data_IF_623450542062
#
_entry.id   IF_623450542062
#
_cell.length_a   1.000
_cell.length_b   1.000
_cell.length_c   1.000
_cell.angle_alpha   90.00
_cell.angle_beta   90.00
_cell.angle_gamma   90.00
#
_symmetry.space_group_name_H-M   'P 1'
#
loop_
_entity.id
_entity.type
_entity.pdbx_description
1 polymer ?
#
# COMPACT_ATOMS: atom_id res chain seq x y z
N UNK A 1 72.55 71.16 -12.40
CA UNK A 1 70.85 70.69 -13.93
C UNK A 1 69.87 69.53 -13.25
N UNK A 2 68.87 70.26 -13.35
CA UNK A 2 67.65 69.60 -12.93
C UNK A 2 67.55 68.60 -13.23
N UNK A 3 66.90 67.67 -12.14
CA UNK A 3 65.75 66.41 -12.44
C UNK A 3 65.12 66.26 -11.08
N UNK A 4 63.65 67.17 -11.34
CA UNK A 4 62.87 66.61 -10.33
C UNK A 4 62.09 65.04 -10.10
N UNK A 5 62.40 64.23 -9.10
CA UNK A 5 61.46 63.63 -8.61
C UNK A 5 59.91 63.27 -8.49
N UNK A 6 59.30 63.22 -9.24
CA UNK A 6 58.15 62.97 -8.90
C UNK A 6 57.36 61.35 -9.03
N UNK A 7 57.64 61.12 -7.63
CA UNK A 7 57.26 59.52 -7.05
C UNK A 7 55.32 59.91 -6.74
N UNK A 8 54.92 59.04 -7.73
CA UNK A 8 53.35 59.03 -8.45
C UNK A 8 53.17 57.54 -7.79
N UNK A 9 52.52 57.56 -6.54
CA UNK A 9 52.28 56.50 -5.49
C UNK A 9 50.92 56.14 -5.79
N UNK A 10 51.12 54.97 -6.49
CA UNK A 10 49.42 54.60 -7.44
C UNK A 10 48.99 53.40 -6.22
N UNK A 11 47.84 53.85 -5.39
CA UNK A 11 47.40 53.23 -4.33
C UNK A 11 46.19 52.22 -5.18
N UNK A 12 46.67 51.08 -5.76
CA UNK A 12 45.98 50.54 -6.12
C UNK A 12 44.82 49.63 -5.27
N UNK A 13 44.17 49.90 -4.90
CA UNK A 13 42.98 49.04 -3.63
C UNK A 13 42.16 48.16 -4.85
N UNK A 14 42.68 46.72 -4.74
CA UNK A 14 42.45 45.52 -4.89
C UNK A 14 40.79 45.42 -4.59
N UNK A 15 39.90 45.47 -4.71
CA UNK A 15 38.47 45.06 -4.23
C UNK A 15 38.91 43.54 -3.88
N UNK A 16 38.71 42.95 -2.19
CA UNK A 16 38.70 42.02 -1.52
C UNK A 16 37.01 41.33 -2.66
N UNK A 17 37.50 40.29 -3.35
CA UNK A 17 36.08 39.53 -3.66
C UNK A 17 35.98 38.49 -2.41
N UNK A 18 35.22 39.16 -1.44
CA UNK A 18 34.94 37.83 -0.17
C UNK A 18 34.72 37.08 -0.99
N UNK A 19 35.12 36.05 -0.85
CA UNK A 19 34.29 34.34 -1.40
C UNK A 19 33.15 34.00 -0.21
N UNK A 20 32.53 34.67 -0.52
CA UNK A 20 31.15 34.07 0.38
C UNK A 20 31.11 32.55 0.34
N UNK A 21 31.77 32.16 1.85
CA UNK A 21 31.39 30.27 1.94
C UNK A 21 30.41 30.20 2.39
N UNK A 22 29.61 29.43 1.05
CA UNK A 22 28.36 28.92 1.63
C UNK A 22 28.17 28.11 2.64
N UNK A 23 27.57 28.25 3.76
CA UNK A 23 27.11 27.54 5.00
C UNK A 23 27.36 25.98 4.27
N UNK A 24 27.84 25.36 4.75
CA UNK A 24 28.12 23.68 5.12
C UNK A 24 26.64 22.94 5.49
N UNK A 25 25.95 22.60 4.08
CA UNK A 25 24.40 22.35 4.44
C UNK A 25 24.66 21.10 5.34
N UNK A 26 24.05 21.03 6.14
CA UNK A 26 24.24 20.03 7.61
C UNK A 26 23.91 18.62 6.85
N UNK A 27 24.89 17.62 6.16
CA UNK A 27 24.92 16.12 6.12
C UNK A 27 23.74 15.30 7.01
N UNK A 28 22.40 15.64 6.00
CA UNK A 28 21.44 14.16 6.69
C UNK A 28 21.59 13.74 6.30
N UNK A 29 22.30 12.58 6.83
CA UNK A 29 22.33 11.32 6.84
C UNK A 29 20.86 10.41 7.35
N UNK A 30 20.62 10.71 5.99
CA UNK A 30 19.31 9.75 6.28
C UNK A 30 19.74 8.49 5.49
N UNK A 31 20.06 8.05 6.19
CA UNK A 31 19.97 6.13 5.41
C UNK A 31 19.08 6.06 4.56
N UNK A 32 19.00 5.99 3.17
CA UNK A 32 18.29 4.64 2.62
C UNK A 32 17.64 3.79 2.81
N UNK A 33 16.32 3.34 3.03
CA UNK A 33 15.62 2.24 3.37
C UNK A 33 15.91 1.20 1.64
N UNK A 34 16.30 -0.07 2.13
CA UNK A 34 16.71 -1.25 1.25
C UNK A 34 16.53 -2.06 1.45
N UNK A 35 15.78 -2.88 0.51
CA UNK A 35 15.55 -4.42 0.50
C UNK A 35 16.20 -5.40 1.28
N UNK A 36 16.14 -6.42 1.83
CA UNK A 36 16.64 -6.96 2.81
C UNK A 36 17.48 -8.58 1.91
N UNK A 37 18.63 -8.46 1.94
CA UNK A 37 19.62 -9.72 1.61
C UNK A 37 19.21 -11.11 1.91
N UNK A 38 18.61 -11.33 3.29
CA UNK A 38 18.28 -12.35 4.21
C UNK A 38 16.59 -12.80 3.32
N UNK A 39 16.11 -12.35 2.94
CA UNK A 39 14.51 -12.63 2.96
C UNK A 39 13.77 -12.37 4.32
N UNK A 40 12.33 -13.40 4.33
CA UNK A 40 11.98 -13.63 5.38
C UNK A 40 12.25 -13.87 6.56
N UNK A 41 13.36 -14.51 6.57
CA UNK A 41 14.10 -15.34 7.76
C UNK A 41 14.33 -14.42 8.77
N UNK A 42 15.21 -12.90 8.15
CA UNK A 42 15.50 -11.85 8.79
C UNK A 42 14.30 -11.63 10.01
N UNK A 43 12.88 -11.81 9.43
CA UNK A 43 11.53 -11.11 10.11
C UNK A 43 10.97 -11.75 10.52
N UNK A 44 11.11 -13.10 10.98
CA UNK A 44 10.79 -14.14 11.68
C UNK A 44 11.66 -14.19 12.65
N UNK A 45 12.22 -13.66 12.87
CA UNK A 45 13.28 -13.93 14.12
C UNK A 45 12.52 -13.10 15.17
N UNK A 46 11.77 -11.66 15.06
CA UNK A 46 11.04 -10.83 16.30
C UNK A 46 9.58 -11.21 15.58
N UNK A 47 9.09 -11.68 14.16
CA UNK A 47 7.68 -11.50 14.06
C UNK A 47 7.22 -12.58 13.44
N UNK A 48 7.34 -13.97 14.17
CA UNK A 48 6.95 -15.23 14.70
C UNK A 48 5.57 -15.28 14.72
N UNK A 49 4.70 -16.52 14.94
CA UNK A 49 3.53 -16.94 15.42
C UNK A 49 2.68 -17.46 14.56
N UNK A 50 1.44 -17.33 14.87
CA UNK A 50 0.04 -17.83 14.18
C UNK A 50 -0.17 -16.89 12.99
N UNK A 51 0.04 -15.83 13.02
CA UNK A 51 -0.01 -15.04 12.22
C UNK A 51 0.52 -15.62 10.72
N UNK A 52 2.07 -15.18 10.97
CA UNK A 52 2.41 -16.19 10.23
C UNK A 52 2.65 -17.38 9.51
N UNK A 53 2.19 -18.06 10.44
CA UNK A 53 2.20 -19.92 9.77
C UNK A 53 0.70 -19.60 9.12
N UNK A 54 -0.18 -19.02 8.77
CA UNK A 54 -1.17 -18.78 8.47
C UNK A 54 -1.25 -17.93 7.17
N UNK A 55 -0.54 -16.93 7.16
CA UNK A 55 0.03 -16.65 5.93
C UNK A 55 0.69 -17.65 4.77
N UNK A 56 1.09 -18.79 5.80
CA UNK A 56 2.27 -19.91 4.71
C UNK A 56 0.94 -20.59 4.53
N UNK A 57 0.23 -20.53 4.89
CA UNK A 57 -1.16 -21.77 4.14
C UNK A 57 -2.11 -20.99 3.19
N UNK A 58 -1.95 -19.72 3.18
CA UNK A 58 -2.77 -18.33 2.45
C UNK A 58 -2.14 -18.59 1.21
N UNK A 59 -2.94 -17.48 -0.37
CA UNK A 59 -2.76 -17.83 -1.51
C UNK A 59 -1.11 -17.52 -1.44
N UNK A 60 -1.18 -15.91 -0.11
CA UNK A 60 0.26 -15.17 -0.85
C UNK A 60 1.38 -15.61 -0.15
N UNK A 61 1.51 -16.50 0.85
CA UNK A 61 2.18 -17.53 1.81
C UNK A 61 2.74 -18.54 0.33
N UNK A 62 2.30 -18.97 -0.80
CA UNK A 62 2.32 -19.92 -1.37
C UNK A 62 3.99 -19.75 -2.25
N UNK A 63 4.66 -20.16 -1.07
CA UNK A 63 6.41 -20.37 -2.16
C UNK A 63 6.54 -20.91 -3.23
N UNK A 64 6.05 -21.58 -3.90
CA UNK A 64 6.23 -22.51 -4.61
C UNK A 64 5.64 -21.80 -6.36
N UNK A 65 4.63 -21.28 -5.62
CA UNK A 65 4.31 -20.05 -7.11
C UNK A 65 4.65 -18.61 -6.97
N UNK A 66 5.78 -18.38 -7.73
CA UNK A 66 6.74 -17.68 -7.71
C UNK A 66 5.88 -16.29 -8.65
N UNK A 67 4.92 -16.04 -8.93
CA UNK A 67 4.09 -15.27 -8.54
C UNK A 67 3.66 -14.28 -6.73
N UNK A 68 3.67 -15.24 -6.23
CA UNK A 68 3.44 -14.57 -4.69
C UNK A 68 4.38 -14.19 -4.23
N UNK A 69 3.59 -12.90 -3.42
CA UNK A 69 4.82 -11.84 -2.89
C UNK A 69 5.96 -12.66 -1.39
N UNK A 70 5.69 -14.02 -1.37
CA UNK A 70 6.35 -14.83 -0.30
C UNK A 70 7.44 -15.06 -1.01
N UNK A 71 7.07 -15.74 -2.75
CA UNK A 71 8.18 -16.36 -2.81
C UNK A 71 8.93 -15.35 -4.06
N UNK A 72 8.30 -14.23 -4.42
CA UNK A 72 9.23 -12.57 -4.88
C UNK A 72 10.08 -11.81 -4.26
N UNK A 73 9.67 -11.36 -3.28
CA UNK A 73 10.11 -10.26 -2.01
C UNK A 73 9.89 -10.44 -0.49
N UNK A 74 9.28 -11.85 -0.32
CA UNK A 74 8.97 -12.03 1.23
C UNK A 74 8.03 -10.83 1.57
N UNK A 75 7.86 -11.02 2.96
CA UNK A 75 7.29 -9.70 3.74
C UNK A 75 7.39 -8.48 3.29
N UNK A 76 8.46 -8.38 2.32
CA UNK A 76 9.21 -6.60 1.86
C UNK A 76 7.91 -6.74 0.54
N UNK A 77 7.73 -7.76 0.12
CA UNK A 77 6.80 -7.40 -1.00
C UNK A 77 5.47 -6.73 -0.65
N UNK A 78 4.55 -6.32 0.62
CA UNK A 78 3.74 -5.84 1.13
C UNK A 78 3.86 -4.85 2.32
N UNK A 79 5.17 -5.23 2.84
CA UNK A 79 5.71 -4.26 4.47
C UNK A 79 6.64 -3.41 3.80
N UNK A 80 7.06 -3.55 2.65
CA UNK A 80 8.25 -2.48 2.01
C UNK A 80 9.45 -2.89 2.47
N UNK A 81 10.67 -1.97 1.87
CA UNK A 81 12.15 -2.49 2.32
C UNK A 81 12.10 -2.04 3.88
N UNK A 82 13.11 -3.22 4.49
CA UNK A 82 13.39 -3.44 6.12
C UNK A 82 14.39 -3.19 6.14
N UNK A 83 15.83 -2.65 5.61
CA UNK A 83 16.90 -2.67 6.09
C UNK A 83 17.22 -2.13 7.19
N UNK A 84 16.13 -0.78 7.48
CA UNK A 84 16.32 -0.17 8.58
C UNK A 84 15.85 -0.69 9.92
N UNK A 85 13.99 -1.24 9.44
CA UNK A 85 13.43 -2.03 10.36
C UNK A 85 14.71 -2.74 11.17
N UNK A 86 15.37 -3.24 10.69
CA UNK A 86 15.94 -4.94 11.21
C UNK A 86 17.61 -4.20 11.76
N UNK A 87 17.84 -3.33 11.54
CA UNK A 87 19.06 -2.54 11.99
C UNK A 87 18.83 -2.19 13.45
N UNK A 88 17.54 -1.36 13.82
CA UNK A 88 17.02 -0.89 14.94
C UNK A 88 16.06 -1.22 15.33
N UNK A 89 15.44 -2.29 15.77
CA UNK A 89 14.06 -3.06 15.93
C UNK A 89 13.28 -2.09 16.50
N UNK A 90 14.01 -1.62 18.01
CA UNK A 90 13.91 -0.73 18.91
C UNK A 90 12.43 0.82 18.66
N UNK A 91 13.16 1.07 17.06
CA UNK A 91 12.38 2.57 16.83
C UNK A 91 13.20 3.60 16.93
N UNK A 92 11.87 4.63 17.45
CA UNK A 92 12.33 6.07 17.53
C UNK A 92 12.17 7.23 16.73
N UNK A 93 11.95 8.68 17.12
CA UNK A 93 11.99 9.51 16.21
C UNK A 93 13.25 9.39 14.72
N UNK A 94 12.27 9.38 14.09
CA UNK A 94 13.01 9.49 12.76
C UNK A 94 13.41 8.12 12.03
N UNK A 95 12.62 6.90 12.84
CA UNK A 95 12.48 5.92 12.29
C UNK A 95 11.54 5.88 11.06
N UNK A 96 11.63 5.04 9.99
CA UNK A 96 10.96 4.90 8.97
C UNK A 96 10.36 3.80 9.39
N UNK A 97 8.87 3.96 9.60
CA UNK A 97 7.66 2.89 8.89
C UNK A 97 7.91 1.66 8.31
N UNK A 98 7.67 0.33 8.58
CA UNK A 98 7.24 -0.21 7.30
C UNK A 98 5.55 0.11 6.87
N UNK A 99 5.18 -0.18 6.23
CA UNK A 99 4.17 -0.36 5.46
C UNK A 99 3.24 -1.11 6.70
N UNK A 100 2.19 -0.50 7.34
CA UNK A 100 1.07 -1.35 8.40
C UNK A 100 -0.11 -1.18 7.67
N UNK A 101 -0.81 -1.94 7.44
CA UNK A 101 -2.64 -2.52 6.78
C UNK A 101 -3.48 -2.05 7.88
N UNK A 102 -4.44 -1.35 7.39
CA UNK A 102 -5.40 -1.02 8.35
C UNK A 102 -6.08 0.24 8.60
N UNK A 103 -7.18 1.15 9.66
CA UNK A 103 -7.73 2.28 9.24
C UNK A 103 -6.99 3.38 10.47
N UNK A 104 -7.24 4.20 10.20
CA UNK A 104 -6.77 5.70 10.92
C UNK A 104 -5.07 5.79 11.19
N UNK A 105 -5.12 6.83 12.02
CA UNK A 105 -3.63 7.42 11.85
C UNK A 105 -2.62 6.30 12.18
N UNK A 106 -2.58 5.45 12.77
CA UNK A 106 -1.92 4.59 13.80
C UNK A 106 -1.27 3.77 12.34
N UNK A 107 -2.05 3.91 11.32
CA UNK A 107 -1.51 2.66 9.73
C UNK A 107 -0.69 3.53 8.78
N UNK A 108 -0.30 3.12 8.03
CA UNK A 108 0.27 3.63 6.87
C UNK A 108 -0.66 4.34 6.01
N UNK A 109 -0.27 5.38 5.55
CA UNK A 109 -1.08 6.09 4.49
C UNK A 109 -1.98 5.30 3.29
N UNK A 110 -3.24 5.59 3.49
CA UNK A 110 -4.14 4.78 2.95
C UNK A 110 -3.67 4.87 1.24
N UNK A 111 -3.12 5.69 0.53
CA UNK A 111 -2.71 5.26 -0.62
C UNK A 111 -1.89 4.33 -0.71
N UNK A 112 -0.48 5.10 0.20
CA UNK A 112 0.46 3.38 0.20
C UNK A 112 0.10 2.00 0.06
N UNK A 113 -1.11 1.98 1.50
CA UNK A 113 -1.76 0.78 1.48
C UNK A 113 -2.41 0.03 0.36
N UNK A 114 -2.77 0.89 -0.79
CA UNK A 114 -3.95 0.55 -1.77
C UNK A 114 -2.67 -0.04 -2.73
N UNK A 115 -1.18 1.10 -3.23
CA UNK A 115 -0.56 0.79 -3.78
C UNK A 115 0.06 -0.69 -3.59
N UNK A 116 0.76 -1.16 -2.83
CA UNK A 116 0.98 -2.47 -2.26
C UNK A 116 0.40 -3.07 -2.74
N UNK A 117 -0.90 -3.54 -2.46
CA UNK A 117 -1.58 -4.21 -3.39
C UNK A 117 -1.92 -4.21 -5.08
N UNK A 118 -2.13 -2.88 -5.51
CA UNK A 118 -2.29 -3.21 -7.18
C UNK A 118 -0.63 -2.97 -7.34
N UNK A 119 0.20 -3.19 -7.33
CA UNK A 119 1.47 -2.99 -7.81
C UNK A 119 1.54 -4.89 -8.07
N UNK A 120 0.80 -5.44 -7.76
CA UNK A 120 -0.02 -7.14 -8.41
C UNK A 120 -1.25 -7.06 -8.95
N UNK A 121 -2.51 -6.43 -8.20
CA UNK A 121 -3.52 -6.84 -8.66
C UNK A 121 -4.27 -5.58 -9.48
N UNK A 122 -3.24 -4.65 -10.19
CA UNK A 122 -3.68 -3.99 -10.90
C UNK A 122 -3.95 -4.80 -12.39
N UNK A 123 -5.38 -4.07 -13.47
CA UNK A 123 -5.08 -4.95 -14.84
C UNK A 123 -3.80 -4.79 -15.79
N UNK A 124 -3.31 -3.79 -15.85
CA UNK A 124 -2.01 -3.91 -16.27
C UNK A 124 -1.08 -4.54 -15.90
N UNK A 125 -0.89 -5.75 -14.89
CA UNK A 125 -0.24 -6.90 -14.33
C UNK A 125 -0.50 -7.84 -14.89
N UNK A 126 -1.31 -7.91 -16.04
CA UNK A 126 -2.12 -9.43 -16.59
C UNK A 126 -2.23 -10.60 -15.58
N UNK A 127 -2.51 -10.49 -13.96
CA UNK A 127 -2.45 -11.76 -12.91
C UNK A 127 -4.00 -12.10 -13.30
N UNK A 128 -4.12 -13.16 -12.18
CA UNK A 128 -5.26 -14.05 -12.72
C UNK A 128 -6.52 -13.18 -12.05
N UNK A 129 -5.75 -12.24 -11.24
CA UNK A 129 -7.01 -11.11 -10.54
C UNK A 129 -6.56 -10.30 -10.29
N UNK A 130 -6.58 -9.58 -11.81
CA UNK A 130 -6.95 -7.87 -11.92
C UNK A 130 -7.94 -7.38 -11.30
N UNK A 131 -8.29 -6.24 -11.08
CA UNK A 131 -9.32 -5.33 -10.89
C UNK A 131 -9.24 -3.38 -10.98
N UNK A 132 -9.93 -3.00 -11.40
CA UNK A 132 -10.41 -1.57 -11.78
C UNK A 132 -10.68 -1.12 -10.72
N UNK A 133 -9.51 -0.86 -9.59
CA UNK A 133 -9.82 -0.16 -8.58
C UNK A 133 -10.06 1.13 -8.50
N UNK A 134 -9.71 1.83 -9.16
CA UNK A 134 -9.72 3.20 -9.25
C UNK A 134 -10.70 3.86 -9.81
N UNK A 135 -11.78 3.12 -10.60
CA UNK A 135 -13.11 3.67 -10.92
C UNK A 135 -13.76 3.46 -9.72
N UNK A 136 -13.64 2.10 -8.92
CA UNK A 136 -14.69 1.64 -7.87
C UNK A 136 -15.38 2.56 -7.13
N UNK A 137 -16.50 2.15 -6.41
CA UNK A 137 -17.20 2.93 -5.51
C UNK A 137 -16.29 3.20 -4.13
N UNK A 138 -15.92 2.10 -3.65
CA UNK A 138 -15.06 2.13 -2.04
C UNK A 138 -14.07 2.46 -2.78
N UNK A 139 -13.49 2.65 -3.47
CA UNK A 139 -11.63 3.45 -3.59
C UNK A 139 -12.48 5.00 -3.23
N UNK A 140 -13.15 5.79 -3.98
CA UNK A 140 -14.12 6.72 -3.91
C UNK A 140 -14.63 7.24 -2.15
N UNK A 141 -14.76 6.24 -1.57
CA UNK A 141 -14.63 6.24 -0.06
C UNK A 141 -13.99 5.76 0.74
N UNK A 142 -12.69 6.24 0.00
CA UNK A 142 -11.08 5.54 0.88
C UNK A 142 -11.67 4.73 1.77
N UNK A 143 -11.53 3.78 1.16
CA UNK A 143 -11.69 2.52 2.00
C UNK A 143 -10.29 1.72 1.44
N UNK A 144 -10.12 0.65 2.35
CA UNK A 144 -8.90 0.03 1.67
C UNK A 144 -9.19 -1.32 1.80
N UNK A 145 -8.05 -2.38 1.06
CA UNK A 145 -8.28 -3.66 0.77
C UNK A 145 -8.78 -4.24 1.51
N UNK A 146 -7.40 -4.16 2.91
CA UNK A 146 -7.57 -4.63 4.46
C UNK A 146 -8.71 -3.86 5.37
N UNK A 147 -9.52 -3.45 4.81
CA UNK A 147 -11.32 -3.57 5.66
C UNK A 147 -11.81 -4.69 5.49
N UNK A 148 -11.96 -5.41 4.36
CA UNK A 148 -12.45 -6.37 3.86
C UNK A 148 -11.90 -7.85 3.44
N UNK A 149 -10.56 -7.67 3.16
CA UNK A 149 -9.96 -8.44 3.18
C UNK A 149 -8.66 -9.08 4.29
N UNK A 150 -8.38 -10.15 4.83
CA UNK A 150 -7.32 -10.88 6.01
C UNK A 150 -6.63 -11.74 4.81
N UNK A 151 -5.02 -11.39 5.21
CA UNK A 151 -3.76 -11.87 4.41
C UNK A 151 -3.30 -12.80 5.37
N UNK A 152 -3.11 -12.44 6.58
CA UNK A 152 -2.57 -12.96 7.57
C UNK A 152 -3.26 -14.03 8.14
N UNK A 153 -4.28 -15.10 7.55
CA UNK A 153 -5.52 -15.43 7.48
C UNK A 153 -5.24 -16.65 6.82
N UNK A 154 -5.43 -18.42 7.30
CA UNK A 154 -5.67 -19.24 6.42
C UNK A 154 -6.69 -19.01 5.33
N UNK A 155 -7.87 -18.97 5.42
CA UNK A 155 -8.97 -17.86 4.40
C UNK A 155 -9.60 -16.92 4.45
N UNK A 156 -9.99 -15.72 3.46
CA UNK A 156 -9.81 -14.89 3.77
C UNK A 156 -11.23 -14.51 3.68
N UNK A 157 -11.78 -13.72 4.75
CA UNK A 157 -13.20 -13.57 5.08
C UNK A 157 -14.47 -13.13 3.87
N UNK A 158 -13.56 -12.82 2.79
CA UNK A 158 -14.37 -12.83 1.78
C UNK A 158 -14.68 -13.81 0.50
N UNK A 159 -14.12 -14.48 0.88
CA UNK A 159 -14.12 -16.27 0.39
C UNK A 159 -15.43 -17.26 1.17
N UNK A 160 -16.30 -16.76 2.60
CA UNK A 160 -17.06 -17.11 2.89
C UNK A 160 -18.24 -16.46 2.84
N UNK A 161 -19.67 -17.09 2.65
CA UNK A 161 -20.40 -16.57 2.37
C UNK A 161 -20.92 -15.56 3.55
N UNK A 162 -21.18 -16.13 4.79
CA UNK A 162 -21.36 -15.55 6.46
C UNK A 162 -20.46 -14.39 6.33
N UNK A 163 -19.19 -14.54 6.30
CA UNK A 163 -18.11 -13.85 6.83
C UNK A 163 -18.03 -12.08 5.61
N UNK A 164 -18.60 -12.66 4.56
CA UNK A 164 -18.90 -11.67 3.62
C UNK A 164 -20.32 -10.87 3.64
N UNK A 165 -21.31 -11.55 4.22
CA UNK A 165 -22.45 -10.73 4.39
C UNK A 165 -22.03 -9.85 5.77
N UNK A 166 -21.50 -10.66 6.66
CA UNK A 166 -21.18 -10.03 7.97
C UNK A 166 -20.00 -8.46 7.80
N UNK A 167 -19.16 -8.53 6.83
CA UNK A 167 -18.14 -7.50 6.72
C UNK A 167 -19.41 -6.79 5.83
N UNK A 168 -20.00 -6.94 4.95
CA UNK A 168 -20.58 -5.49 4.09
C UNK A 168 -21.30 -5.23 5.21
N UNK A 169 -22.32 -5.47 6.33
CA UNK A 169 -23.11 -5.17 6.82
C UNK A 169 -22.55 -4.23 7.78
N UNK A 170 -21.77 -4.15 7.77
CA UNK A 170 -20.70 -3.25 9.09
C UNK A 170 -21.34 -1.35 8.27
N UNK A 171 -20.84 -1.42 7.06
CA UNK A 171 -21.55 0.00 6.45
C UNK A 171 -22.54 -0.05 5.47
N UNK A 172 -23.20 -1.53 5.16
CA UNK A 172 -24.50 -1.21 4.18
C UNK A 172 -25.72 -1.85 4.74
N UNK A 173 -25.84 -1.97 6.48
CA UNK A 173 -27.48 -2.62 7.03
C UNK A 173 -28.26 -1.96 6.14
N UNK A 174 -28.60 -0.75 5.70
CA UNK A 174 -30.21 -0.45 5.22
C UNK A 174 -29.91 -0.92 3.81
N UNK A 175 -29.41 -1.59 3.08
CA UNK A 175 -29.63 -2.11 1.73
C UNK A 175 -29.41 -3.43 2.07
N UNK A 176 -29.08 -4.37 3.10
CA UNK A 176 -29.29 -5.19 3.75
C UNK A 176 -31.04 -5.52 4.04
N UNK A 177 -31.22 -4.63 4.88
CA UNK A 177 -32.76 -4.75 5.66
C UNK A 177 -33.91 -4.23 4.08
N UNK A 178 -33.18 -3.63 3.26
CA UNK A 178 -34.38 -3.46 2.08
C UNK A 178 -33.82 -4.17 1.16
N UNK A 179 -33.05 -5.30 0.84
CA UNK A 179 -33.14 -6.48 -0.10
C UNK A 179 -33.63 -6.94 -0.86
N UNK A 180 -34.65 -6.55 -1.65
CA UNK A 180 -35.45 -7.39 -2.23
C UNK A 180 -35.19 -8.91 -2.75
N UNK A 181 -36.04 -10.01 -1.88
CA UNK A 181 -35.47 -11.39 -1.85
C UNK A 181 -36.19 -11.71 -3.31
N UNK A 182 -35.50 -12.09 -4.24
CA UNK A 182 -36.70 -13.03 -5.32
C UNK A 182 -36.84 -14.23 -5.05
N UNK A 183 -37.55 -14.60 -4.09
CA UNK A 183 -38.27 -15.87 -3.38
C UNK A 183 -38.71 -16.52 -5.12
N UNK A 184 -39.62 -15.63 -5.38
CA UNK A 184 -40.39 -16.47 -6.69
C UNK A 184 -39.90 -16.99 -7.97
N UNK A 185 -38.38 -16.74 -7.97
CA UNK A 185 -37.69 -17.27 -8.60
C UNK A 185 -36.63 -18.60 -8.41
N UNK A 186 -37.04 -18.87 -7.23
CA UNK A 186 -36.14 -20.43 -6.47
C UNK A 186 -35.22 -19.73 -6.17
N UNK A 187 -34.38 -18.87 -6.32
CA UNK A 187 -33.42 -18.63 -5.73
C UNK A 187 -33.27 -18.19 -4.13
N UNK A 188 -32.63 -19.25 -3.65
CA UNK A 188 -32.34 -19.31 -2.02
C UNK A 188 -31.09 -18.26 -1.91
N UNK A 189 -31.76 -17.32 -1.12
CA UNK A 189 -30.95 -15.71 -1.10
C UNK A 189 -30.28 -15.92 0.04
N UNK A 190 -30.38 -16.98 1.04
CA UNK A 190 -29.65 -16.85 1.98
C UNK A 190 -28.22 -17.69 1.89
N UNK A 191 -28.35 -19.01 0.85
CA UNK A 191 -27.25 -18.82 0.64
C UNK A 191 -26.45 -18.24 -0.57
N UNK A 192 -26.83 -17.36 -0.96
CA UNK A 192 -25.50 -16.30 -1.73
C UNK A 192 -24.32 -15.28 -0.79
N UNK A 193 -23.90 -14.85 -1.37
CA UNK A 193 -22.88 -13.77 -1.03
C UNK A 193 -23.28 -12.78 -1.70
N UNK A 194 -22.97 -11.48 -1.16
CA UNK A 194 -23.25 -9.85 -1.93
C UNK A 194 -22.31 -10.01 -2.99
N UNK A 195 -21.15 -10.35 -3.34
CA UNK A 195 -20.52 -10.60 -4.22
C UNK A 195 -20.78 -11.45 -5.42
N UNK A 196 -21.96 -12.41 -5.13
CA UNK A 196 -22.80 -13.26 -6.33
C UNK A 196 -22.84 -12.01 -7.07
N UNK A 197 -23.70 -10.99 -6.94
CA UNK A 197 -24.33 -9.61 -7.51
C UNK A 197 -23.37 -8.75 -8.01
N UNK A 198 -22.52 -8.07 -6.72
CA UNK A 198 -22.63 -6.98 -7.27
C UNK A 198 -20.53 -7.28 -7.12
N UNK A 199 -19.52 -6.29 -7.91
CA UNK A 199 -18.39 -6.37 -8.00
C UNK A 199 -17.63 -5.23 -7.42
N UNK A 200 -17.48 -5.00 -5.80
CA UNK A 200 -17.08 -4.40 -4.78
C UNK A 200 -15.52 -3.94 -5.44
N UNK A 201 -14.91 -4.11 -6.92
CA UNK A 201 -13.79 -3.42 -7.12
C UNK A 201 -13.49 -2.89 -8.47
N UNK A 202 -14.73 -2.63 -9.29
CA UNK A 202 -14.99 -2.05 -10.24
C UNK A 202 -15.69 -0.89 -10.52
N UNK A 203 -16.34 -0.07 -11.42
CA UNK A 203 -16.98 0.82 -11.34
C UNK A 203 -18.35 -0.05 -11.53
N UNK A 204 -19.23 0.57 -10.63
CA UNK A 204 -20.58 0.65 -10.54
C UNK A 204 -21.49 1.01 -11.68
N UNK A 205 -21.78 0.41 -12.84
CA UNK A 205 -22.57 0.84 -13.54
C UNK A 205 -24.27 0.43 -12.83
N UNK A 206 -24.16 2.23 -13.09
CA UNK A 206 -26.37 1.52 -13.01
C UNK A 206 -26.99 1.66 -14.08
N UNK A 207 -26.44 2.52 -15.30
CA UNK A 207 -26.80 2.56 -17.11
C UNK A 207 -26.73 1.00 -17.50
N UNK A 208 -25.59 0.19 -17.01
CA UNK A 208 -25.34 -1.26 -17.89
C UNK A 208 -26.63 -2.02 -17.78
N UNK A 209 -27.41 -2.29 -16.51
CA UNK A 209 -27.82 -3.09 -16.04
C UNK A 209 -29.91 -3.19 -17.09
N UNK A 210 -29.84 -1.82 -17.69
CA UNK A 210 -31.21 -1.50 -18.17
C UNK A 210 -31.29 -1.79 -19.46
N UNK A 211 -29.97 -1.69 -20.38
CA UNK A 211 -30.15 -1.84 -21.93
C UNK A 211 -30.43 -2.87 -22.09
N UNK A 212 -29.99 -4.50 -21.54
CA UNK A 212 -30.09 -5.85 -21.90
C UNK A 212 -31.32 -6.56 -22.07
N UNK A 213 -32.55 -6.08 -20.93
CA UNK A 213 -33.64 -6.47 -20.43
C UNK A 213 -34.56 -5.43 -21.91
N UNK A 214 -34.20 -5.01 -22.49
CA UNK A 214 -35.54 -4.85 -23.71
C UNK A 214 -35.24 -5.57 -24.86
N UNK A 215 -35.55 -6.99 -25.18
CA UNK A 215 -35.64 -7.80 -26.48
C UNK A 215 -36.55 -8.82 -25.99
#
# INVERSE_FOLDING_TARGET
>A
MKCFLLTLLLLFTLPGWAVAQQPDEPIRTHREQVYTEKGAEACLRCHSGEKMRNLKDSVHGNIENMFTPLASQGCEACHGPGSIHISRAHGGAGFPKMIDFGRGSNFSPRDVQVEACLACHHEDKGGRSVIEWQSSSHNRKSINCSTCHSIHEVTDPMHDADQQVATCNRCHRKALQKHEHFEERNINFDALSCGTCHNVHEAFDREGRHAESGQ
#
